data_IF_770506756540
#
_entry.id   IF_770506756540
#
_cell.length_a   1.000
_cell.length_b   1.000
_cell.length_c   1.000
_cell.angle_alpha   90.00
_cell.angle_beta   90.00
_cell.angle_gamma   90.00
#
_symmetry.space_group_name_H-M   'P 1'
#
loop_
_entity.id
_entity.type
_entity.pdbx_description
1 polymer ?
#
# COMPACT_ATOMS: atom_id res chain seq x y z
N UNK A 1 4.25 -3.56 -3.54
CA UNK A 1 3.32 -4.53 -3.62
C UNK A 1 3.60 -5.83 -2.48
N UNK A 2 2.87 -5.99 -2.06
CA UNK A 2 2.36 -7.18 -1.02
C UNK A 2 3.19 -8.38 -1.58
N UNK A 3 3.38 -9.33 -0.78
CA UNK A 3 5.01 -10.35 -0.39
C UNK A 3 4.20 -11.25 0.52
N UNK A 4 5.34 -12.32 0.84
CA UNK A 4 5.26 -13.47 2.25
C UNK A 4 6.13 -12.44 3.26
N UNK A 5 5.35 -12.42 4.16
CA UNK A 5 6.04 -12.01 5.61
C UNK A 5 6.15 -13.28 6.61
N UNK A 6 7.57 -13.20 7.36
CA UNK A 6 7.50 -13.70 8.44
C UNK A 6 6.59 -13.49 9.67
N UNK A 7 5.98 -14.96 9.30
CA UNK A 7 4.99 -14.95 10.40
C UNK A 7 5.51 -15.45 11.58
N UNK A 8 6.91 -15.60 12.29
CA UNK A 8 7.56 -15.72 12.97
C UNK A 8 7.74 -14.67 13.81
N UNK A 9 7.99 -13.50 13.07
CA UNK A 9 8.67 -12.20 13.62
C UNK A 9 7.87 -11.24 12.71
N UNK A 10 6.55 -10.73 12.94
CA UNK A 10 5.76 -9.79 12.50
C UNK A 10 6.36 -8.34 12.37
N UNK A 11 6.84 -8.16 13.41
CA UNK A 11 7.30 -6.61 14.08
C UNK A 11 9.21 -6.75 13.02
N UNK A 12 9.55 -7.75 12.53
CA UNK A 12 10.94 -7.80 12.00
C UNK A 12 11.90 -7.65 13.46
N UNK A 13 11.80 -7.97 14.64
CA UNK A 13 12.55 -7.64 15.32
C UNK A 13 13.78 -8.37 15.88
N UNK A 14 13.77 -10.09 15.30
CA UNK A 14 15.19 -10.73 15.32
C UNK A 14 15.90 -10.24 14.38
N UNK A 15 17.27 -10.16 14.91
CA UNK A 15 18.43 -10.36 14.80
C UNK A 15 18.65 -10.57 13.12
N UNK A 16 19.12 -9.59 11.99
CA UNK A 16 19.00 -9.75 10.70
C UNK A 16 17.87 -9.90 10.59
N UNK A 17 17.02 -10.00 10.72
CA UNK A 17 15.50 -9.63 9.98
C UNK A 17 14.71 -8.62 9.84
N UNK A 18 15.66 -7.75 9.77
CA UNK A 18 15.28 -6.22 9.58
C UNK A 18 15.98 -5.68 8.23
N UNK A 19 15.31 -4.90 7.43
CA UNK A 19 15.57 -4.06 6.28
C UNK A 19 14.36 -3.03 6.03
N UNK A 20 15.16 -1.95 5.48
CA UNK A 20 13.92 -0.88 5.19
C UNK A 20 13.17 -1.94 3.76
N UNK A 21 13.35 -2.46 2.70
CA UNK A 21 12.51 -3.01 2.01
C UNK A 21 11.62 -4.14 2.39
N UNK A 22 12.25 -5.11 3.52
CA UNK A 22 11.84 -6.16 4.09
C UNK A 22 10.48 -5.37 5.26
N UNK A 23 10.52 -4.83 5.32
CA UNK A 23 9.93 -3.86 6.55
C UNK A 23 8.59 -2.86 5.39
N UNK A 24 8.85 -2.27 4.67
CA UNK A 24 7.94 -1.80 3.99
C UNK A 24 6.82 -2.85 3.07
N UNK A 25 7.77 -3.93 2.54
CA UNK A 25 6.74 -5.16 1.71
C UNK A 25 5.93 -5.89 3.07
N UNK A 26 6.30 -5.93 4.18
CA UNK A 26 6.29 -6.47 5.40
C UNK A 26 4.49 -5.94 6.11
N UNK A 27 5.36 -4.67 6.26
CA UNK A 27 3.80 -3.50 6.20
C UNK A 27 2.65 -3.35 5.54
N UNK A 28 3.11 -3.55 4.19
CA UNK A 28 2.00 -3.38 3.26
C UNK A 28 1.52 -4.22 3.51
N UNK A 29 2.14 -5.85 2.98
CA UNK A 29 1.20 -7.05 3.07
C UNK A 29 0.40 -7.21 4.17
N UNK A 30 0.53 -7.10 5.54
CA UNK A 30 -0.28 -6.99 6.82
C UNK A 30 -1.60 -5.81 6.54
N UNK A 31 -1.28 -4.93 6.22
CA UNK A 31 -1.89 -4.08 5.88
C UNK A 31 -2.99 -4.26 5.08
N UNK A 32 -2.61 -4.98 3.70
CA UNK A 32 -3.62 -5.21 3.03
C UNK A 32 -4.75 -6.19 3.83
N UNK A 33 -3.83 -7.32 4.73
CA UNK A 33 -4.60 -8.32 5.37
C UNK A 33 -5.91 -7.58 6.28
N UNK A 34 -5.27 -6.74 6.93
CA UNK A 34 -6.16 -5.93 7.70
C UNK A 34 -7.22 -4.93 6.79
N UNK A 35 -7.06 -4.58 5.94
CA UNK A 35 -7.96 -3.97 5.50
C UNK A 35 -9.09 -5.32 4.14
N UNK A 36 -8.52 -5.96 4.19
CA UNK A 36 -9.98 -7.30 4.00
C UNK A 36 -10.50 -7.54 4.69
N UNK A 37 -9.84 -7.40 6.31
CA UNK A 37 -10.84 -7.59 7.42
C UNK A 37 -11.81 -6.80 7.61
N UNK A 38 -11.30 -5.43 7.48
CA UNK A 38 -12.70 -4.48 7.33
C UNK A 38 -13.41 -4.32 6.27
N UNK A 39 -12.87 -4.64 4.78
CA UNK A 39 -14.00 -5.09 4.00
C UNK A 39 -15.09 -5.64 3.74
N UNK A 40 -14.92 -6.93 4.43
CA UNK A 40 -15.42 -8.22 4.91
C UNK A 40 -16.44 -7.29 5.96
N UNK A 41 -15.85 -7.05 6.97
CA UNK A 41 -16.79 -6.48 8.03
C UNK A 41 -17.88 -5.59 7.79
N UNK A 42 -17.08 -4.37 6.43
CA UNK A 42 -17.83 -3.26 6.02
C UNK A 42 -18.38 -3.07 4.67
N UNK A 43 -19.03 -4.33 4.13
CA UNK A 43 -18.99 -4.27 2.60
C UNK A 43 -19.90 -3.43 1.49
N UNK A 44 -20.15 -2.32 2.22
CA UNK A 44 -20.38 -1.22 1.88
C UNK A 44 -19.36 0.02 1.43
N UNK A 45 -18.36 0.11 2.29
CA UNK A 45 -17.08 0.79 2.41
C UNK A 45 -16.25 -0.16 1.07
N UNK A 46 -15.94 1.24 0.12
CA UNK A 46 -14.56 0.84 -0.96
C UNK A 46 -13.39 1.01 0.05
N UNK A 47 -12.18 0.07 0.05
CA UNK A 47 -10.89 -0.18 0.70
C UNK A 47 -9.75 0.24 -0.62
N UNK A 48 -8.88 1.13 -0.91
CA UNK A 48 -7.90 0.72 -1.64
C UNK A 48 -6.58 0.82 -1.08
N UNK A 49 -5.92 -0.06 -1.19
CA UNK A 49 -4.40 0.43 -0.93
C UNK A 49 -3.44 0.02 -2.61
N UNK A 50 -3.25 1.34 -2.37
CA UNK A 50 -2.35 2.14 -4.02
C UNK A 50 -0.74 2.43 -2.87
N UNK A 51 -0.18 1.32 -4.23
CA UNK A 51 1.35 1.95 -4.28
C UNK A 51 1.82 2.93 -5.35
N UNK A 52 2.36 3.95 -4.77
CA UNK A 52 2.02 4.72 -6.08
C UNK A 52 3.90 4.84 -6.62
N UNK A 53 3.97 3.96 -6.37
CA UNK A 53 5.72 3.99 -6.78
C UNK A 53 6.58 5.01 -6.18
N UNK A 54 7.82 5.51 -6.80
CA UNK A 54 8.89 6.34 -5.95
C UNK A 54 7.66 7.94 -6.38
N UNK A 55 7.75 8.51 -5.27
CA UNK A 55 7.52 10.51 -4.95
C UNK A 55 8.35 10.91 -5.09
N UNK A 56 8.23 11.58 -5.37
CA UNK A 56 9.41 12.82 -5.38
C UNK A 56 8.67 13.82 -3.86
N UNK A 57 9.84 13.19 -3.03
CA UNK A 57 9.17 13.59 -1.52
C UNK A 57 10.73 13.84 -0.73
N UNK A 58 11.43 14.42 0.10
CA UNK A 58 12.30 14.53 0.97
C UNK A 58 12.83 13.39 1.66
N UNK A 59 11.69 12.29 1.53
CA UNK A 59 11.97 10.92 2.36
C UNK A 59 13.72 10.42 2.35
N UNK A 60 13.92 10.55 1.02
CA UNK A 60 15.49 9.90 0.69
C UNK A 60 16.75 11.10 1.26
N UNK A 61 15.98 12.42 0.92
CA UNK A 61 17.14 13.17 1.64
C UNK A 61 17.35 13.79 2.96
N UNK A 62 15.90 12.81 3.63
CA UNK A 62 16.48 13.21 5.26
C UNK A 62 16.25 11.35 6.10
N UNK A 63 16.66 10.36 5.28
CA UNK A 63 16.61 9.25 5.61
C UNK A 63 17.98 8.67 6.52
N UNK A 64 19.05 9.46 6.18
CA UNK A 64 20.39 9.69 7.24
C UNK A 64 20.99 10.74 7.33
N UNK A 65 21.43 10.94 8.36
CA UNK A 65 22.57 12.08 8.75
C UNK A 65 24.25 11.62 8.38
N UNK A 66 25.03 12.57 8.82
CA UNK A 66 26.04 12.62 8.45
C UNK A 66 26.94 12.64 7.04
N UNK A 67 27.77 11.92 7.22
CA UNK A 67 28.39 11.58 5.16
C UNK A 67 27.10 10.91 4.38
N UNK A 68 26.86 9.90 5.09
CA UNK A 68 25.79 9.14 3.88
C UNK A 68 24.84 9.95 3.71
N UNK A 69 24.08 10.55 4.73
CA UNK A 69 23.16 11.98 4.55
C UNK A 69 23.43 13.18 3.46
N UNK A 70 24.79 13.24 3.51
CA UNK A 70 24.86 14.03 2.47
C UNK A 70 24.96 13.55 1.26
N UNK A 71 25.58 12.07 0.79
CA UNK A 71 25.86 11.61 -0.04
C UNK A 71 23.93 11.47 -0.76
N UNK A 72 23.01 10.53 0.39
CA UNK A 72 21.73 10.88 -0.15
C UNK A 72 20.89 12.13 -0.40
N UNK A 73 21.25 13.13 0.15
CA UNK A 73 20.58 14.81 -0.31
C UNK A 73 21.45 15.25 -1.54
N UNK A 74 22.48 15.14 -1.99
CA UNK A 74 22.98 15.46 -2.45
C UNK A 74 23.39 15.00 -3.66
N UNK A 75 23.21 13.95 -3.93
CA UNK A 75 23.63 12.56 -5.09
C UNK A 75 22.71 11.88 -5.46
N UNK A 76 21.91 11.04 -4.48
CA UNK A 76 21.23 10.19 -4.68
C UNK A 76 19.84 10.60 -4.98
N UNK A 77 19.00 11.17 -3.97
CA UNK A 77 17.96 12.19 -4.20
C UNK A 77 17.72 12.61 -5.02
N UNK A 78 18.72 13.82 -6.53
CA UNK A 78 18.93 13.87 -7.51
C UNK A 78 18.12 12.95 -8.83
N UNK A 79 19.32 12.03 -8.30
CA UNK A 79 19.33 11.06 -9.44
C UNK A 79 18.09 10.33 -9.14
N UNK A 80 17.27 9.92 -8.36
CA UNK A 80 16.05 8.99 -7.64
C UNK A 80 15.22 10.13 -8.57
N UNK A 81 15.03 11.51 -8.20
CA UNK A 81 14.12 12.01 -8.49
C UNK A 81 13.95 12.68 -9.73
N UNK A 82 14.57 12.65 -10.84
CA UNK A 82 14.93 12.80 -11.87
C UNK A 82 14.30 11.66 -12.66
N UNK A 83 15.12 10.40 -12.74
CA UNK A 83 14.50 9.37 -13.74
C UNK A 83 13.96 8.24 -13.07
N UNK A 84 13.65 8.43 -11.82
CA UNK A 84 12.78 7.14 -11.24
C UNK A 84 11.61 7.60 -10.45
N UNK A 85 11.32 8.81 -9.82
CA UNK A 85 9.96 9.56 -9.49
C UNK A 85 9.19 10.25 -10.36
N UNK A 86 7.66 9.70 -9.71
CA UNK A 86 6.47 10.30 -10.21
C UNK A 86 6.41 12.02 -9.00
N UNK A 87 6.27 12.91 -9.98
CA UNK A 87 5.86 14.06 -8.99
C UNK A 87 4.64 13.81 -8.31
N UNK A 88 5.24 14.57 -7.10
CA UNK A 88 4.23 14.77 -6.09
C UNK A 88 2.17 15.07 -6.20
N UNK A 89 2.43 15.87 -7.15
CA UNK A 89 1.36 16.26 -7.55
C UNK A 89 0.39 15.39 -8.45
N UNK A 90 1.50 14.61 -9.46
CA UNK A 90 0.95 13.09 -9.97
C UNK A 90 0.23 12.50 -9.26
N UNK A 91 1.21 11.98 -8.13
CA UNK A 91 0.84 10.90 -7.34
C UNK A 91 -0.16 11.28 -6.50
N UNK A 92 -0.48 12.94 -6.12
CA UNK A 92 -1.39 13.25 -5.76
C UNK A 92 -3.13 13.05 -6.38
N UNK A 93 -3.26 12.90 -7.85
CA UNK A 93 -4.00 13.64 -8.74
C UNK A 93 -4.57 12.22 -8.55
N UNK A 94 -3.73 10.85 -8.51
CA UNK A 94 -3.88 9.39 -8.47
C UNK A 94 -4.33 9.41 -7.45
N UNK A 95 -3.80 9.85 -6.40
CA UNK A 95 -4.79 9.62 -5.38
C UNK A 95 -6.24 9.62 -5.15
N UNK A 96 -6.10 10.92 -5.46
CA UNK A 96 -7.49 12.06 -5.69
C UNK A 96 -8.65 11.05 -6.33
N UNK A 97 -8.35 10.71 -7.29
CA UNK A 97 -9.34 10.27 -8.66
C UNK A 97 -9.15 8.19 -7.87
N UNK A 98 -8.34 7.82 -7.41
CA UNK A 98 -8.40 6.57 -6.87
C UNK A 98 -9.77 6.51 -5.47
N UNK A 99 -9.29 8.12 -4.77
CA UNK A 99 -10.19 7.80 -3.61
C UNK A 99 -12.09 8.29 -3.80
N UNK A 100 -12.12 8.99 -4.94
CA UNK A 100 -13.66 9.88 -5.58
C UNK A 100 -14.15 8.71 -6.86
N UNK A 101 -13.43 8.44 -7.60
CA UNK A 101 -14.12 7.79 -8.70
C UNK A 101 -14.87 6.58 -8.74
N UNK A 102 -16.01 6.41 -9.71
CA UNK A 102 -16.53 5.42 -9.48
C UNK A 102 -16.33 4.15 -10.05
N UNK A 103 -14.99 4.53 -10.68
CA UNK A 103 -13.91 2.82 -10.93
C UNK A 103 -13.28 2.22 -9.84
N UNK A 104 -12.90 2.87 -8.21
CA UNK A 104 -13.05 2.56 -7.09
C UNK A 104 -14.32 2.36 -6.47
N UNK A 105 -15.40 2.04 -6.52
CA UNK A 105 -15.85 2.16 -5.43
C UNK A 105 -16.65 0.46 -5.35
N UNK A 106 -17.51 0.21 -4.21
CA UNK A 106 -18.20 -1.38 -4.50
C UNK A 106 -19.48 -1.87 -5.00
N UNK A 107 -20.24 0.13 -4.98
CA UNK A 107 -21.07 -0.09 -5.79
C UNK A 107 -21.46 0.89 -6.62
N UNK A 108 -21.05 0.40 -8.46
CA UNK A 108 -21.24 1.20 -9.40
C UNK A 108 -22.25 2.55 -9.49
N UNK A 109 -23.31 2.00 -8.83
CA UNK A 109 -24.47 3.16 -9.04
C UNK A 109 -24.83 4.28 -7.77
N UNK A 110 -23.34 4.35 -6.75
CA UNK A 110 -23.33 5.47 -6.28
C UNK A 110 -23.20 6.69 -7.08
N UNK A 111 -24.57 7.79 -6.99
CA UNK A 111 -24.31 8.96 -7.55
C UNK A 111 -23.89 10.06 -7.33
N UNK A 112 -22.96 9.72 -6.19
CA UNK A 112 -21.79 10.64 -5.86
C UNK A 112 -20.78 10.60 -6.77
N UNK A 113 -20.10 10.18 -6.94
CA UNK A 113 -19.15 9.27 -7.57
C UNK A 113 -18.48 9.92 -8.80
N UNK A 114 -17.56 10.58 -9.32
CA UNK A 114 -17.47 11.13 -10.70
C UNK A 114 -17.47 9.64 -11.65
N UNK A 115 -18.24 9.51 -12.94
CA UNK A 115 -18.37 8.86 -13.73
C UNK A 115 -16.64 7.53 -13.83
N UNK A 116 -16.97 6.42 -14.19
CA UNK A 116 -15.51 6.05 -14.67
C UNK A 116 -15.47 6.69 -16.35
N UNK A 117 -13.99 7.15 -16.59
CA UNK A 117 -13.90 7.93 -17.80
C UNK A 117 -14.06 7.06 -18.63
N UNK A 118 -13.86 7.26 -20.14
CA UNK A 118 -13.90 6.40 -21.83
C UNK A 118 -12.82 5.92 -21.25
N UNK A 119 -12.28 4.88 -22.07
CA UNK A 119 -11.60 3.87 -22.19
C UNK A 119 -11.09 3.12 -20.76
N UNK A 120 -11.35 3.63 -19.96
CA UNK A 120 -11.35 2.55 -18.53
C UNK A 120 -12.46 1.95 -18.03
N UNK A 121 -12.33 0.90 -17.27
CA UNK A 121 -13.24 0.26 -16.73
C UNK A 121 -13.11 -0.02 -15.19
N UNK A 122 -14.25 -0.82 -14.76
CA UNK A 122 -14.23 -1.00 -13.56
C UNK A 122 -12.86 -1.68 -13.16
N UNK A 123 -12.38 -1.23 -11.71
CA UNK A 123 -11.69 -1.83 -11.24
C UNK A 123 -12.00 -3.14 -10.48
N UNK A 124 -11.23 -4.01 -10.67
CA UNK A 124 -11.95 -5.49 -9.65
C UNK A 124 -10.93 -5.62 -8.64
N UNK A 125 -11.84 -6.19 -7.67
CA UNK A 125 -11.28 -6.01 -6.27
C UNK A 125 -10.60 -7.43 -6.19
N UNK A 126 -9.92 -7.35 -4.65
CA UNK A 126 -9.34 -8.98 -4.42
C UNK A 126 -10.93 -9.73 -3.85
N UNK A 127 -10.05 -11.26 -3.68
CA UNK A 127 -11.15 -11.81 -2.79
C UNK A 127 -11.53 -11.31 -1.82
N UNK A 128 -10.91 -10.57 -0.86
CA UNK A 128 -10.51 -10.27 0.44
C UNK A 128 -11.98 -8.58 0.43
N UNK A 129 -12.06 -8.61 -1.13
CA UNK A 129 -12.60 -6.91 -1.12
C UNK A 129 -11.86 -5.52 -1.29
N UNK A 130 -10.43 -5.50 -1.42
CA UNK A 130 -9.74 -4.35 -1.50
C UNK A 130 -9.39 -4.08 -3.45
N UNK A 131 -8.94 -3.11 -3.52
CA UNK A 131 -8.87 -2.62 -4.69
C UNK A 131 -7.26 -2.39 -4.42
N UNK A 132 -6.56 -3.78 -4.91
CA UNK A 132 -4.74 -3.49 -4.95
C UNK A 132 -4.21 -2.51 -6.19
N UNK A 133 -3.52 -1.27 -5.90
CA UNK A 133 -3.74 -0.26 -7.26
C UNK A 133 -1.82 0.16 -7.03
N UNK A 134 -1.58 0.02 -8.72
CA UNK A 134 -0.18 0.05 -8.69
C UNK A 134 0.26 1.54 -9.30
N UNK A 135 0.89 1.90 -8.95
CA UNK A 135 1.72 3.50 -9.58
C UNK A 135 1.11 4.07 -11.13
N UNK A 136 0.48 3.59 -11.74
CA UNK A 136 -0.39 3.64 -12.50
C UNK A 136 -1.27 3.81 -12.64
N UNK A 137 -2.16 3.26 -11.54
CA UNK A 137 -3.50 3.07 -10.88
C UNK A 137 -3.90 2.43 -11.87
N UNK A 138 -3.44 0.97 -11.59
CA UNK A 138 -3.83 0.13 -12.48
C UNK A 138 -3.91 -1.52 -11.69
N UNK A 139 -5.33 -2.37 -11.27
CA UNK A 139 -5.30 -3.01 -10.47
C UNK A 139 -4.09 -4.00 -11.05
N UNK A 140 -3.17 -4.60 -9.72
CA UNK A 140 -2.54 -5.69 -9.44
C UNK A 140 -3.21 -7.08 -9.25
N UNK A 141 -2.58 -8.24 -9.82
CA UNK A 141 -3.15 -9.84 -9.20
C UNK A 141 -2.14 -10.30 -8.42
N UNK A 142 -2.54 -10.41 -7.14
CA UNK A 142 -1.80 -10.83 -5.98
C UNK A 142 -2.55 -11.87 -5.28
N UNK A 143 -3.44 -12.59 -6.04
CA UNK A 143 -4.56 -13.36 -5.43
C UNK A 143 -4.22 -14.77 -4.94
N UNK A 144 -3.02 -15.28 -5.99
CA UNK A 144 -2.23 -16.36 -5.31
C UNK A 144 -2.00 -16.48 -3.79
N UNK A 145 -1.04 -15.68 -3.59
CA UNK A 145 -0.32 -15.41 -2.56
C UNK A 145 -1.18 -14.98 -1.76
N UNK A 146 -2.02 -14.03 -1.92
CA UNK A 146 -3.16 -13.18 -0.73
C UNK A 146 -4.00 -14.64 0.27
N UNK A 147 -4.56 -15.71 -0.97
CA UNK A 147 -5.13 -16.30 -1.05
C UNK A 147 -4.80 -17.68 0.38
N UNK A 148 -3.08 -17.40 0.43
CA UNK A 148 -2.23 -18.54 1.27
C UNK A 148 -2.31 -17.61 2.37
N UNK A 149 -2.58 -16.72 2.41
CA UNK A 149 -1.96 -15.57 4.05
C UNK A 149 -3.38 -15.61 4.65
N UNK A 150 -4.07 -15.48 3.70
CA UNK A 150 -5.45 -14.83 4.44
C UNK A 150 -6.04 -16.83 4.90
N UNK A 151 -5.72 -17.68 4.36
CA UNK A 151 -6.01 -18.99 5.34
C UNK A 151 -4.71 -19.03 6.50
N UNK A 152 -3.55 -18.63 6.46
CA UNK A 152 -2.54 -19.27 7.12
C UNK A 152 -2.09 -18.03 8.36
N UNK A 153 -2.36 -16.66 7.87
CA UNK A 153 -2.26 -15.53 8.89
C UNK A 153 -2.75 -14.67 9.39
N UNK A 154 -4.04 -13.94 8.76
CA UNK A 154 -5.07 -13.17 8.30
C UNK A 154 -5.46 -12.99 10.05
N UNK A 155 -5.61 -14.18 10.95
CA UNK A 155 -6.13 -13.87 12.30
C UNK A 155 -4.77 -13.58 13.03
N UNK A 156 -3.97 -14.23 13.09
CA UNK A 156 -2.23 -13.59 13.62
C UNK A 156 -1.99 -12.06 13.08
N UNK A 157 -2.00 -11.64 11.91
CA UNK A 157 -2.07 -10.24 11.91
C UNK A 157 -2.85 -9.35 12.66
N UNK A 158 -4.23 -9.58 12.67
CA UNK A 158 -5.51 -8.94 13.24
C UNK A 158 -5.20 -8.94 14.59
N UNK A 159 -4.42 -9.98 15.53
CA UNK A 159 -4.45 -9.70 16.79
C UNK A 159 -3.06 -9.05 17.22
N UNK A 160 -2.10 -8.85 16.33
CA UNK A 160 -0.96 -8.32 16.25
C UNK A 160 -1.28 -6.95 16.03
N UNK A 161 -1.72 -6.46 15.27
CA UNK A 161 -2.26 -4.97 14.86
C UNK A 161 -3.04 -4.45 16.18
N UNK A 162 -4.38 -5.49 16.61
CA UNK A 162 -4.96 -4.68 17.85
C UNK A 162 -4.04 -4.67 19.13
N UNK A 163 -3.08 -5.83 19.77
CA UNK A 163 -1.89 -5.38 20.65
C UNK A 163 -0.94 -4.32 20.49
N UNK A 164 -0.47 -3.74 18.57
CA UNK A 164 0.31 -2.61 18.76
C UNK A 164 -0.62 -1.29 19.03
N UNK A 165 -2.02 -1.06 18.81
CA UNK A 165 -2.70 0.18 18.88
C UNK A 165 -3.04 0.16 20.34
N UNK A 166 -3.00 -1.21 21.18
CA UNK A 166 -3.42 -0.57 23.08
C UNK A 166 -2.08 -0.39 23.43
N UNK A 167 -0.61 -0.42 22.53
CA UNK A 167 0.51 0.24 23.00
C UNK A 167 1.00 1.56 22.70
N UNK A 168 -0.15 2.10 22.17
CA UNK A 168 -0.06 3.40 21.42
C UNK A 168 -1.05 4.20 21.82
N UNK A 169 -2.14 4.04 22.53
CA UNK A 169 -3.48 4.51 22.54
C UNK A 169 -3.53 4.73 24.33
#
# INVERSE_FOLDING_TARGET
MESSIDLDDLDLAKPGNYSIAKSAVHSATMLTLMLEKWAQENPKISFVHSYPGIVRTPILSRASRGISGILLRNVVSPLVNTFFATSADDSGARSLFQATNARYTVDANTSLSPPIPEGLSKATMTTGGVFLVNQNGEVIDNEKMLKELRISSAGLVATHFENILARVL
#
